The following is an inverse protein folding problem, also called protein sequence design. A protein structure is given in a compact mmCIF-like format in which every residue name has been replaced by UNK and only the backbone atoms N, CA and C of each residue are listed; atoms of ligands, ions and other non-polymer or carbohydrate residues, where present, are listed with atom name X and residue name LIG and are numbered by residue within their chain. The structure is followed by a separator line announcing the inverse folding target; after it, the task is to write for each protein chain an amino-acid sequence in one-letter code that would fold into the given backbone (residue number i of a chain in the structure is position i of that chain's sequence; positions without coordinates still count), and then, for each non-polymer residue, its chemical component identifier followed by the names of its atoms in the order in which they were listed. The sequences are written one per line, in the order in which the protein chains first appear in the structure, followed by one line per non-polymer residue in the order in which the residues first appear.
data_IF_866610525920
#
_entry.id   IF_866610525920
#
_cell.length_a   1.000
_cell.length_b   1.000
_cell.length_c   1.000
_cell.angle_alpha   90.00
_cell.angle_beta   90.00
_cell.angle_gamma   90.00
#
_symmetry.space_group_name_H-M   'P 1'
#
loop_
_entity.id
_entity.type
_entity.pdbx_description
1 polymer ?
#
# COMPACT_ATOMS: atom_id res chain seq x y z
N UNK A 1 2.31 16.06 53.93
CA UNK A 1 1.35 15.48 53.31
C UNK A 1 0.97 16.08 52.14
N UNK A 2 1.45 15.54 50.79
CA UNK A 2 1.05 15.87 49.63
C UNK A 2 -0.32 14.87 49.22
N UNK A 3 -1.50 14.52 48.57
CA UNK A 3 -2.58 14.25 48.31
C UNK A 3 -2.71 13.12 46.94
N UNK A 4 -1.65 13.89 46.27
CA UNK A 4 -1.79 13.80 44.87
C UNK A 4 -0.40 13.84 44.05
N UNK A 5 -0.03 13.13 42.91
CA UNK A 5 1.07 12.94 42.30
C UNK A 5 1.02 13.23 40.42
N UNK A 6 1.66 13.70 39.95
CA UNK A 6 1.28 12.99 38.28
C UNK A 6 2.14 12.15 37.89
N UNK A 7 1.39 11.73 36.99
CA UNK A 7 2.32 10.78 35.96
C UNK A 7 2.68 11.24 34.60
N UNK A 8 3.27 10.52 34.03
CA UNK A 8 3.51 11.52 32.32
C UNK A 8 3.81 10.02 31.83
N UNK A 9 3.49 10.28 30.56
CA UNK A 9 3.93 9.16 28.96
C UNK A 9 4.32 10.08 28.33
N UNK A 10 5.77 9.58 27.29
CA UNK A 10 6.02 10.06 25.86
C UNK A 10 5.56 9.19 25.14
N UNK A 11 4.63 9.82 24.01
CA UNK A 11 4.46 9.12 22.74
C UNK A 11 5.46 9.43 21.80
N UNK A 12 5.36 8.51 21.10
CA UNK A 12 6.16 8.73 19.77
C UNK A 12 5.60 8.55 18.09
N UNK A 13 6.52 10.12 17.34
CA UNK A 13 5.88 10.30 16.17
C UNK A 13 6.95 9.88 15.01
N UNK A 14 6.48 8.65 14.92
CA UNK A 14 6.90 7.67 13.21
C UNK A 14 6.63 8.27 12.31
N UNK A 15 5.18 9.18 11.82
CA UNK A 15 5.12 9.07 10.37
C UNK A 15 4.30 7.63 9.62
N UNK A 16 3.88 6.88 10.52
CA UNK A 16 3.03 5.62 9.62
C UNK A 16 1.09 6.09 10.47
N UNK A 17 0.47 5.70 9.82
CA UNK A 17 -0.66 5.93 10.18
C UNK A 17 -1.14 4.56 10.84
N UNK A 18 -1.63 4.60 12.40
CA UNK A 18 -2.07 3.42 12.82
C UNK A 18 -3.40 3.75 13.28
N UNK A 19 -3.73 4.95 13.43
CA UNK A 19 -5.06 5.22 13.83
C UNK A 19 -4.89 5.75 15.87
N UNK A 20 -6.11 5.83 15.92
CA UNK A 20 -6.10 6.25 17.89
C UNK A 20 -5.79 4.84 18.45
N UNK A 21 -4.93 5.47 19.59
CA UNK A 21 -4.78 4.34 20.30
C UNK A 21 -5.36 4.87 21.59
N UNK A 22 -4.85 3.53 22.67
CA UNK A 22 -5.69 3.94 24.26
C UNK A 22 -4.73 3.13 25.11
N UNK A 23 -4.69 4.06 26.06
CA UNK A 23 -3.56 3.26 27.51
C UNK A 23 -4.35 3.71 28.57
N UNK A 24 -4.27 2.35 29.46
CA UNK A 24 -5.35 2.78 30.60
C UNK A 24 -4.06 2.03 31.63
N UNK A 25 -4.11 3.27 32.95
CA UNK A 25 -3.60 3.45 33.56
C UNK A 25 -4.76 2.68 34.87
N UNK A 26 -3.92 1.85 35.70
CA UNK A 26 -5.13 0.80 37.05
C UNK A 26 -3.94 1.38 38.19
N UNK A 27 -4.67 1.99 39.47
CA UNK A 27 -4.26 1.95 40.42
C UNK A 27 -4.62 2.04 41.70
N UNK A 28 -3.64 1.58 42.88
CA UNK A 28 -4.68 1.34 44.19
C UNK A 28 -3.77 1.50 45.22
N UNK A 29 -4.03 2.19 46.21
CA UNK A 29 -3.45 2.53 47.74
C UNK A 29 -3.27 0.81 48.34
N UNK A 30 -2.58 1.14 49.56
CA UNK A 30 -2.48 -0.23 50.58
C UNK A 30 -4.04 -0.39 51.39
N UNK A 31 -4.35 -1.75 51.27
CA UNK A 31 -5.65 -2.31 51.75
C UNK A 31 -6.79 -1.91 51.04
N UNK A 32 -6.71 -0.95 49.74
CA UNK A 32 -7.84 -0.51 48.96
C UNK A 32 -8.12 -2.08 48.04
N UNK A 33 -9.48 -2.31 48.46
CA UNK A 33 -10.24 -3.90 47.84
C UNK A 33 -10.09 -4.11 46.32
N UNK A 34 -10.11 -2.47 45.56
CA UNK A 34 -9.96 -2.89 43.84
C UNK A 34 -9.40 -1.91 43.23
N UNK A 35 -8.96 -2.35 41.99
CA UNK A 35 -7.95 -0.90 40.99
C UNK A 35 -9.09 0.14 40.78
N UNK A 36 -8.25 1.56 40.66
CA UNK A 36 -9.30 2.26 39.92
C UNK A 36 -8.63 2.79 38.95
N UNK A 37 -9.04 3.08 37.61
CA UNK A 37 -8.59 3.08 36.41
C UNK A 37 -9.12 4.55 35.39
N UNK A 38 -7.95 4.99 34.96
CA UNK A 38 -7.70 5.99 33.72
C UNK A 38 -7.49 5.75 32.37
N UNK A 39 -8.03 6.40 31.50
CA UNK A 39 -7.63 6.05 29.89
C UNK A 39 -7.03 7.47 29.31
N UNK A 40 -6.47 6.95 28.86
CA UNK A 40 -5.51 8.28 27.64
C UNK A 40 -6.14 7.72 26.06
N UNK A 41 -5.79 8.95 25.27
CA UNK A 41 -5.89 8.16 24.04
C UNK A 41 -4.72 8.90 23.59
N UNK A 42 -3.83 7.98 22.67
CA UNK A 42 -3.02 8.99 21.54
C UNK A 42 -3.87 8.97 20.35
N UNK A 43 -4.05 10.51 20.09
CA UNK A 43 -4.38 10.49 18.60
C UNK A 43 -3.65 10.47 17.83
N UNK A 44 -3.69 10.13 16.70
CA UNK A 44 -3.45 9.56 15.43
C UNK A 44 -3.38 11.43 14.62
N UNK A 45 -1.64 11.71 14.23
CA UNK A 45 -1.84 12.80 13.38
C UNK A 45 -1.64 12.57 11.61
N UNK A 46 -1.36 11.17 11.33
CA UNK A 46 -1.13 10.78 10.30
C UNK A 46 -2.23 10.78 9.19
N UNK A 47 -2.01 11.48 8.11
CA UNK A 47 -3.77 10.92 6.95
C UNK A 47 -3.32 9.71 6.88
N UNK A 48 -4.50 8.49 6.70
CA UNK A 48 -4.89 7.39 6.70
C UNK A 48 -4.15 7.16 5.13
N UNK A 49 -3.35 6.16 4.38
CA UNK A 49 -2.49 5.67 3.79
C UNK A 49 -3.16 5.51 2.34
N UNK A 50 -2.65 6.53 1.50
CA UNK A 50 -3.40 7.01 -0.18
C UNK A 50 -2.53 6.66 -1.37
N UNK A 51 -2.73 5.71 -2.46
CA UNK A 51 -1.98 6.01 -3.49
C UNK A 51 -1.92 7.55 -3.64
N UNK A 52 -0.39 8.35 -3.66
CA UNK A 52 -0.19 9.77 -3.69
C UNK A 52 0.00 9.95 -5.52
N UNK A 53 0.74 9.17 -5.85
CA UNK A 53 1.27 8.92 -7.00
C UNK A 53 1.51 7.61 -8.02
N UNK A 54 1.63 7.62 -9.54
CA UNK A 54 2.06 6.47 -10.27
C UNK A 54 2.82 7.46 -11.03
N UNK A 55 4.27 6.84 -11.33
CA UNK A 55 5.79 7.28 -11.52
C UNK A 55 5.92 6.06 -12.94
N UNK A 56 6.47 6.07 -14.08
CA UNK A 56 7.18 5.47 -14.55
C UNK A 56 8.42 5.09 -14.32
N UNK A 57 8.46 3.57 -14.52
CA UNK A 57 9.59 2.91 -13.67
C UNK A 57 10.74 2.63 -14.68
N UNK A 58 10.39 1.69 -15.92
CA UNK A 58 11.04 1.45 -16.96
C UNK A 58 9.97 1.12 -18.08
N UNK A 59 10.51 1.07 -19.19
CA UNK A 59 9.78 0.16 -20.59
C UNK A 59 10.14 -0.93 -20.90
N UNK A 60 9.22 -1.50 -21.56
CA UNK A 60 9.10 -3.13 -22.01
C UNK A 60 9.77 -3.45 -22.83
N UNK A 61 9.93 -4.39 -23.04
CA UNK A 61 10.17 -5.20 -24.65
C UNK A 61 9.64 -6.41 -24.43
N UNK A 62 8.57 -6.70 -25.89
CA UNK A 62 7.85 -7.79 -25.86
C UNK A 62 8.46 -9.15 -25.44
N UNK A 63 7.88 -10.23 -25.39
CA UNK A 63 8.35 -11.43 -24.31
C UNK A 63 9.65 -11.34 -24.00
N UNK A 64 10.18 -9.80 -22.97
CA UNK A 64 11.61 -9.80 -22.69
C UNK A 64 11.54 -9.07 -21.39
N UNK A 65 11.52 -7.54 -21.67
CA UNK A 65 11.96 -7.31 -20.40
C UNK A 65 10.65 -7.01 -19.91
N UNK A 66 9.50 -6.66 -18.54
CA UNK A 66 8.16 -6.29 -18.53
C UNK A 66 8.33 -4.82 -18.19
N UNK A 67 7.57 -4.25 -18.74
CA UNK A 67 7.41 -2.52 -18.79
C UNK A 67 6.88 -2.12 -17.28
N UNK A 68 7.19 -1.37 -16.22
CA UNK A 68 6.77 -1.07 -15.06
C UNK A 68 6.82 0.32 -14.31
N UNK A 69 5.97 0.39 -13.24
CA UNK A 69 5.46 1.46 -12.56
C UNK A 69 5.89 1.82 -11.48
N UNK A 70 6.29 2.80 -10.60
CA UNK A 70 6.35 2.67 -9.40
C UNK A 70 4.86 3.38 -8.67
N UNK A 71 4.32 2.68 -8.06
CA UNK A 71 3.17 3.49 -7.17
C UNK A 71 3.70 3.98 -5.82
N UNK A 72 4.03 5.22 -5.70
CA UNK A 72 3.52 6.30 -4.42
C UNK A 72 2.76 6.72 -3.41
N UNK A 73 2.96 5.97 -1.59
CA UNK A 73 2.05 6.15 -0.91
C UNK A 73 2.70 7.86 -0.41
N UNK A 74 1.70 8.22 0.19
CA UNK A 74 1.72 9.28 1.36
C UNK A 74 2.42 9.08 2.59
N UNK A 75 2.57 8.16 2.93
CA UNK A 75 2.82 8.08 4.28
C UNK A 75 2.78 5.97 4.11
N UNK A 76 3.70 5.17 5.24
CA UNK A 76 3.29 3.87 5.43
C UNK A 76 2.00 4.09 6.77
N UNK A 77 1.32 2.28 6.77
CA UNK A 77 0.55 2.49 7.46
C UNK A 77 1.14 1.12 8.46
N UNK A 78 0.63 0.86 9.80
CA UNK A 78 0.99 -0.02 10.47
C UNK A 78 -0.35 -1.80 10.28
N UNK A 79 -1.14 -1.27 9.47
CA UNK A 79 -1.57 -2.30 8.99
C UNK A 79 -1.42 -2.44 7.49
N UNK A 80 -2.29 -3.53 6.94
CA UNK A 80 -2.57 -3.70 5.13
C UNK A 80 -3.02 -3.02 4.64
N UNK A 81 -2.76 -2.14 3.57
CA UNK A 81 -3.61 -1.19 3.01
C UNK A 81 -3.89 -1.71 1.66
N UNK A 82 -5.57 -2.10 0.82
CA UNK A 82 -5.75 -2.62 0.12
C UNK A 82 -5.84 -1.45 -1.13
N UNK A 83 -4.78 -1.96 -2.41
CA UNK A 83 -4.94 -1.04 -3.57
C UNK A 83 -5.33 -1.59 -4.65
N UNK A 84 -6.40 -0.62 -5.50
CA UNK A 84 -6.68 -1.43 -6.42
C UNK A 84 -5.64 -0.56 -7.79
N UNK A 85 -5.83 -1.24 -8.73
CA UNK A 85 -4.76 -1.19 -10.48
C UNK A 85 -6.17 -0.99 -11.13
N UNK A 86 -6.30 -0.21 -12.13
CA UNK A 86 -6.88 0.06 -13.45
C UNK A 86 -5.94 0.01 -14.77
N UNK A 87 -6.51 -0.58 -15.67
CA UNK A 87 -5.91 -0.34 -17.30
C UNK A 87 -6.99 0.22 -17.59
N UNK A 88 -6.40 1.45 -18.48
CA UNK A 88 -7.13 2.13 -19.37
C UNK A 88 -7.41 1.43 -20.57
N UNK A 89 -7.95 0.89 -20.62
CA UNK A 89 -8.42 0.57 -22.30
C UNK A 89 -8.96 1.14 -23.40
N UNK A 90 -9.19 2.24 -22.89
CA UNK A 90 -10.27 2.73 -24.33
C UNK A 90 -9.12 3.58 -25.42
N UNK A 91 -7.75 3.82 -24.99
CA UNK A 91 -7.09 4.70 -25.61
C UNK A 91 -6.15 3.97 -26.81
N UNK A 92 -6.01 1.95 -26.76
CA UNK A 92 -4.83 1.48 -27.32
C UNK A 92 -4.20 1.84 -28.25
N UNK A 93 -2.95 1.75 -27.95
CA UNK A 93 -1.84 1.62 -28.97
C UNK A 93 -1.29 0.10 -28.77
N UNK A 94 -1.46 -0.57 -27.79
CA UNK A 94 -1.39 -2.06 -27.53
C UNK A 94 -2.55 -3.03 -27.23
N UNK A 95 -2.55 -4.00 -27.78
CA UNK A 95 -4.26 -4.96 -28.30
C UNK A 95 -3.85 -6.11 -26.80
N UNK A 96 -4.73 -5.84 -25.88
CA UNK A 96 -4.96 -7.22 -25.16
C UNK A 96 -4.85 -8.56 -25.40
N UNK A 97 -4.38 -9.36 -24.84
CA UNK A 97 -4.16 -11.01 -25.54
C UNK A 97 -3.07 -11.29 -26.79
N UNK A 98 -2.62 -9.94 -27.44
CA UNK A 98 -1.82 -10.04 -28.21
C UNK A 98 -0.14 -9.57 -28.17
N UNK A 99 -0.29 -7.92 -27.43
CA UNK A 99 0.59 -7.45 -27.08
C UNK A 99 1.09 -7.94 -24.86
N UNK A 100 -0.01 -7.72 -24.86
CA UNK A 100 0.36 -7.81 -23.29
C UNK A 100 -1.39 -9.31 -22.83
N UNK A 101 -0.53 -10.06 -21.36
CA UNK A 101 -1.62 -10.60 -21.31
C UNK A 101 -3.03 -9.89 -19.93
N UNK A 102 -2.60 -9.28 -19.79
CA UNK A 102 -3.21 -8.50 -18.50
C UNK A 102 -2.56 -8.99 -17.23
N UNK A 103 -1.57 -9.63 -17.24
CA UNK A 103 -1.40 -10.14 -16.02
C UNK A 103 -0.01 -9.23 -15.60
N UNK A 104 -0.16 -9.17 -14.15
CA UNK A 104 0.61 -7.53 -13.53
C UNK A 104 0.96 -8.81 -12.34
N UNK A 105 2.73 -8.19 -11.90
CA UNK A 105 3.56 -8.74 -10.71
C UNK A 105 3.73 -7.39 -10.27
N UNK A 106 3.65 -7.85 -8.74
CA UNK A 106 3.39 -6.56 -7.78
C UNK A 106 4.86 -6.90 -6.41
N UNK A 107 5.84 -6.30 -6.44
CA UNK A 107 6.55 -5.77 -5.76
C UNK A 107 7.10 -5.13 -4.50
N UNK A 108 7.58 -5.24 -3.57
CA UNK A 108 7.95 -3.98 -2.88
C UNK A 108 9.07 -3.35 -3.23
N UNK A 109 9.64 -1.73 -2.79
CA UNK A 109 10.32 -1.01 -3.09
C UNK A 109 11.90 -1.91 -3.25
N UNK A 110 11.91 -2.68 -2.29
CA UNK A 110 13.11 -3.84 -1.50
C UNK A 110 13.00 -4.55 -2.81
N UNK A 111 12.64 -4.99 -3.91
CA UNK A 111 12.56 -6.19 -4.96
C UNK A 111 11.86 -7.48 -4.30
N UNK A 112 10.97 -7.65 -3.00
CA UNK A 112 10.49 -8.77 -2.76
C UNK A 112 9.15 -9.00 -3.48
N UNK A 113 8.97 -10.01 -4.07
CA UNK A 113 7.34 -10.21 -4.48
C UNK A 113 6.05 -10.28 -3.40
N UNK A 114 5.62 -9.60 -3.32
CA UNK A 114 4.52 -9.61 -2.72
C UNK A 114 3.01 -9.45 -3.55
N UNK A 115 2.69 -9.63 -4.52
CA UNK A 115 1.55 -10.56 -5.32
C UNK A 115 1.54 -10.33 -6.65
N UNK A 116 0.37 -11.11 -7.15
CA UNK A 116 0.17 -10.72 -8.79
C UNK A 116 -1.05 -11.35 -8.90
N UNK A 117 -1.55 -10.72 -10.19
CA UNK A 117 -2.97 -10.29 -10.42
C UNK A 117 -3.38 -10.76 -12.25
N UNK A 118 -4.77 -10.66 -12.83
CA UNK A 118 -4.78 -10.42 -13.99
C UNK A 118 -5.66 -9.21 -13.75
N UNK A 119 -5.20 -8.26 -15.17
CA UNK A 119 -6.59 -7.17 -15.33
C UNK A 119 -6.91 -7.06 -16.58
N UNK A 120 -8.62 -7.90 -16.88
CA UNK A 120 -8.57 -7.68 -17.80
C UNK A 120 -10.54 -7.57 -18.50
N UNK A 121 -11.08 -7.70 -19.29
CA UNK A 121 -12.19 -7.77 -19.27
C UNK A 121 -13.59 -8.40 -18.11
N UNK A 122 -13.04 -9.32 -17.96
CA UNK A 122 -13.63 -10.46 -16.85
C UNK A 122 -13.81 -9.52 -15.62
N UNK A 123 -12.99 -8.87 -14.89
CA UNK A 123 -13.39 -7.84 -14.19
C UNK A 123 -12.86 -6.26 -14.20
N UNK A 124 -14.00 -5.80 -15.64
CA UNK A 124 -14.12 -4.73 -15.95
C UNK A 124 -12.46 -3.91 -16.40
N UNK A 125 -11.16 -4.36 -16.20
CA UNK A 125 -10.15 -4.13 -16.17
C UNK A 125 -9.72 -3.60 -14.57
N UNK A 126 -9.79 -3.74 -13.61
CA UNK A 126 -9.67 -3.81 -11.91
C UNK A 126 -9.14 -4.62 -11.03
N UNK A 127 -7.94 -4.31 -10.54
CA UNK A 127 -7.63 -5.81 -9.64
C UNK A 127 -7.42 -5.08 -8.36
N UNK A 128 -7.97 -5.72 -7.03
CA UNK A 128 -7.62 -5.51 -5.70
C UNK A 128 -6.73 -6.36 -5.35
N UNK A 129 -5.82 -5.83 -4.57
CA UNK A 129 -4.86 -6.44 -3.65
C UNK A 129 -4.39 -5.92 -2.03
N UNK A 130 -4.15 -6.87 -1.73
CA UNK A 130 -3.34 -6.77 -0.17
C UNK A 130 -1.93 -6.29 -0.28
N UNK A 131 -1.65 -4.92 0.48
CA UNK A 131 0.06 -4.31 0.65
C UNK A 131 -0.11 -4.65 1.83
N UNK A 132 1.20 -5.42 1.89
CA UNK A 132 1.56 -5.11 3.37
C UNK A 132 1.63 -3.94 4.67
N UNK A 133 1.83 -3.89 5.73
CA UNK A 133 2.16 -3.12 6.47
C UNK A 133 3.38 -2.24 6.34
N UNK A 134 3.78 -0.96 6.47
CA UNK A 134 5.13 -0.59 6.54
C UNK A 134 5.55 0.00 5.17
N UNK A 135 4.88 -0.47 4.23
CA UNK A 135 5.39 0.13 2.54
C UNK A 135 4.71 1.65 2.12
N UNK A 136 6.15 1.96 1.94
CA UNK A 136 6.37 3.30 1.20
C UNK A 136 5.46 3.66 -0.46
N UNK A 137 5.40 2.10 -0.36
CA UNK A 137 4.85 2.53 -2.27
C UNK A 137 5.68 0.87 -2.42
N UNK A 138 5.18 0.43 -3.80
CA UNK A 138 5.55 -0.62 -4.69
C UNK A 138 5.86 0.06 -6.39
N UNK A 139 6.41 -1.74 -6.70
CA UNK A 139 6.50 -1.75 -8.36
C UNK A 139 5.56 -2.73 -8.81
N UNK A 140 4.89 -1.95 -9.77
CA UNK A 140 4.04 -2.84 -10.55
C UNK A 140 4.73 -3.27 -12.37
N UNK A 141 5.07 -4.10 -12.96
CA UNK A 141 5.41 -4.71 -13.84
C UNK A 141 3.70 -5.56 -14.67
N UNK A 142 3.73 -5.24 -15.45
CA UNK A 142 3.14 -5.72 -16.66
C UNK A 142 3.58 -7.02 -17.37
N UNK A 143 2.93 -8.34 -17.70
CA UNK A 143 3.32 -8.80 -18.78
C UNK A 143 3.38 -8.82 -20.11
N UNK A 144 4.09 -8.97 -20.83
CA UNK A 144 4.19 -8.51 -22.47
C UNK A 144 4.29 -10.25 -22.93
N UNK A 145 3.37 -9.81 -24.08
CA UNK A 145 3.93 -11.20 -25.29
C UNK A 145 4.50 -10.85 -26.04
N UNK A 146 5.09 -11.59 -27.11
CA UNK A 146 5.69 -11.42 -28.09
C UNK A 146 5.28 -12.56 -29.33
N UNK A 147 4.62 -11.54 -30.00
CA UNK A 147 4.16 -12.39 -31.52
C UNK A 147 4.86 -12.32 -32.38
N UNK A 148 5.94 -11.96 -32.88
CA UNK A 148 6.90 -11.42 -33.89
C UNK A 148 6.43 -10.82 -34.74
N UNK A 149 5.77 -9.77 -34.65
CA UNK A 149 5.06 -8.61 -35.57
C UNK A 149 5.87 -7.76 -35.08
N UNK A 150 6.10 -6.62 -36.08
CA UNK A 150 6.53 -5.38 -35.50
C UNK A 150 5.65 -4.24 -35.89
N UNK A 151 4.89 -3.86 -34.61
CA UNK A 151 3.56 -3.16 -34.30
C UNK A 151 4.38 -1.43 -34.04
N UNK A 152 5.65 -1.21 -33.75
CA UNK A 152 6.02 0.11 -33.52
C UNK A 152 6.36 0.24 -31.90
N UNK A 153 5.91 1.40 -31.58
CA UNK A 153 6.09 1.75 -30.19
C UNK A 153 4.38 1.78 -29.67
N UNK A 154 3.77 1.15 -28.33
CA UNK A 154 2.91 0.81 -27.98
C UNK A 154 3.12 1.08 -26.32
N UNK A 155 1.78 1.99 -26.11
CA UNK A 155 1.32 2.45 -24.42
C UNK A 155 0.62 1.49 -23.52
N UNK A 156 0.66 1.03 -22.86
CA UNK A 156 -0.13 0.34 -21.92
C UNK A 156 -0.24 1.54 -20.71
N UNK A 157 -1.24 2.05 -20.57
CA UNK A 157 -1.87 2.65 -19.62
C UNK A 157 -3.20 2.32 -18.57
#
# INVERSE_FOLDING_TARGET
NTKTFQVRSQTTEDGTYEGNESYTIKAKADGQGSLVSGTVTIVEDEAATIVQSVTHLRDGVEGGTSPGWTVNFNNPSDEATTVRLNFNDSYHQADHGTDYSGKVFIYNLSGQKIGEGVIDASNNYRFDFSVPAGQDGIRVYAQTLNDNVYEGNETIQ
#
